data_IF_263659569513
#
_entry.id   IF_263659569513
#
_cell.length_a   1.000
_cell.length_b   1.000
_cell.length_c   1.000
_cell.angle_alpha   90.00
_cell.angle_beta   90.00
_cell.angle_gamma   90.00
#
_symmetry.space_group_name_H-M   'P 1'
#
loop_
_entity.id
_entity.type
_entity.pdbx_description
1 polymer ?
#
# COMPACT_ATOMS: atom_id res chain seq x y z
N UNK A 1 -37.77 -9.23 -14.77
CA UNK A 1 -38.10 -10.39 -13.48
C UNK A 1 -39.48 -10.90 -13.39
N UNK A 2 -39.51 -12.47 -14.44
CA UNK A 2 -40.72 -12.79 -14.49
C UNK A 2 -40.45 -14.35 -15.20
N UNK A 3 -39.02 -15.31 -15.13
CA UNK A 3 -38.97 -16.58 -15.76
C UNK A 3 -38.78 -17.18 -14.53
N UNK A 4 -39.02 -16.90 -12.89
CA UNK A 4 -38.76 -17.52 -11.81
C UNK A 4 -40.07 -17.56 -11.36
N UNK A 5 -41.17 -16.81 -11.76
CA UNK A 5 -42.12 -16.19 -10.70
C UNK A 5 -43.74 -16.99 -11.36
N UNK A 6 -43.71 -17.47 -12.65
CA UNK A 6 -45.02 -17.82 -13.42
C UNK A 6 -44.71 -19.47 -13.67
N UNK A 7 -45.59 -20.26 -13.50
CA UNK A 7 -46.03 -21.32 -12.77
C UNK A 7 -46.16 -22.49 -14.29
N UNK A 8 -46.52 -21.63 -14.92
CA UNK A 8 -46.98 -22.55 -16.48
C UNK A 8 -45.27 -22.06 -17.34
N UNK A 9 -45.11 -20.82 -17.15
CA UNK A 9 -43.34 -20.80 -18.19
C UNK A 9 -42.78 -21.85 -17.73
N UNK A 10 -42.35 -21.72 -16.17
CA UNK A 10 -41.53 -22.73 -15.55
C UNK A 10 -42.01 -24.53 -15.54
N UNK A 11 -42.67 -24.96 -16.05
CA UNK A 11 -43.07 -25.83 -16.25
C UNK A 11 -42.78 -26.21 -18.24
N UNK A 12 -43.10 -25.28 -18.91
CA UNK A 12 -42.90 -25.78 -20.02
C UNK A 12 -41.48 -25.91 -20.17
N UNK A 13 -40.08 -24.73 -19.55
CA UNK A 13 -38.84 -24.94 -19.62
C UNK A 13 -38.18 -26.13 -19.04
N UNK A 14 -39.17 -26.68 -17.77
CA UNK A 14 -38.34 -27.95 -17.28
C UNK A 14 -38.76 -29.26 -18.34
N UNK A 15 -40.02 -29.08 -18.68
CA UNK A 15 -40.46 -30.31 -19.82
C UNK A 15 -39.30 -30.45 -21.03
N UNK A 16 -39.37 -29.10 -21.50
CA UNK A 16 -37.91 -28.80 -22.56
C UNK A 16 -36.77 -29.24 -22.15
N UNK A 17 -36.34 -29.29 -21.17
CA UNK A 17 -35.15 -29.55 -20.31
C UNK A 17 -34.87 -31.18 -20.17
N UNK A 18 -36.32 -31.68 -19.11
CA UNK A 18 -36.36 -33.00 -18.88
C UNK A 18 -36.64 -33.73 -20.72
N UNK A 19 -37.14 -33.42 -21.12
CA UNK A 19 -37.12 -33.98 -22.75
C UNK A 19 -35.67 -34.05 -23.50
N UNK A 20 -34.82 -33.23 -23.45
CA UNK A 20 -33.58 -33.39 -24.21
C UNK A 20 -32.28 -32.77 -23.36
N UNK A 21 -32.41 -33.80 -21.95
CA UNK A 21 -31.83 -33.83 -21.04
C UNK A 21 -29.99 -34.84 -21.55
N UNK A 22 -30.26 -35.33 -22.15
CA UNK A 22 -29.40 -36.28 -22.58
C UNK A 22 -28.36 -35.70 -23.38
N UNK A 23 -28.83 -34.70 -24.63
CA UNK A 23 -28.53 -34.07 -25.55
C UNK A 23 -27.41 -32.67 -24.75
N UNK A 24 -28.86 -31.91 -24.32
CA UNK A 24 -28.00 -31.21 -22.84
C UNK A 24 -26.70 -31.57 -21.93
N UNK A 25 -26.93 -33.05 -21.61
CA UNK A 25 -25.57 -33.16 -20.52
C UNK A 25 -24.27 -33.68 -21.86
N UNK A 26 -24.57 -34.15 -22.71
CA UNK A 26 -23.49 -34.12 -24.04
C UNK A 26 -22.87 -33.43 -24.24
N UNK A 27 -23.77 -31.87 -24.56
CA UNK A 27 -23.25 -30.45 -24.87
C UNK A 27 -22.09 -29.48 -23.84
N UNK A 28 -22.95 -29.91 -22.33
CA UNK A 28 -22.21 -29.23 -21.46
C UNK A 28 -21.02 -29.87 -21.02
N UNK A 29 -20.94 -31.38 -20.88
CA UNK A 29 -19.79 -32.46 -21.01
C UNK A 29 -18.38 -31.88 -21.63
N UNK A 30 -19.12 -31.93 -22.96
CA UNK A 30 -17.87 -31.61 -24.68
C UNK A 30 -17.74 -29.67 -24.19
N UNK A 31 -18.22 -28.79 -23.99
CA UNK A 31 -18.48 -27.84 -23.62
C UNK A 31 -17.36 -27.67 -22.58
N UNK A 32 -17.39 -27.94 -21.06
CA UNK A 32 -16.74 -28.06 -19.98
C UNK A 32 -15.01 -28.98 -20.63
N UNK A 33 -14.89 -30.10 -21.09
CA UNK A 33 -14.00 -30.48 -21.87
C UNK A 33 -12.80 -29.55 -22.68
N UNK A 34 -13.53 -28.96 -23.79
CA UNK A 34 -13.10 -27.54 -24.36
C UNK A 34 -12.21 -26.37 -23.56
N UNK A 35 -13.12 -26.43 -23.19
CA UNK A 35 -13.02 -24.91 -21.88
C UNK A 35 -11.70 -25.46 -20.76
N UNK A 36 -11.63 -26.65 -20.40
CA UNK A 36 -10.36 -27.37 -19.49
C UNK A 36 -8.99 -27.71 -20.95
N UNK A 37 -9.43 -27.80 -21.65
CA UNK A 37 -8.05 -27.56 -23.01
C UNK A 37 -7.88 -26.56 -23.22
N UNK A 38 -8.67 -25.04 -23.02
CA UNK A 38 -8.49 -23.79 -23.30
C UNK A 38 -7.59 -23.32 -22.74
N UNK A 39 -7.95 -23.74 -20.98
CA UNK A 39 -7.04 -23.44 -20.22
C UNK A 39 -5.49 -23.86 -20.24
N UNK A 40 -5.17 -24.88 -20.83
CA UNK A 40 -3.81 -24.79 -21.14
C UNK A 40 -2.98 -24.39 -22.05
N UNK A 41 -3.84 -23.64 -22.78
CA UNK A 41 -3.42 -22.12 -23.53
C UNK A 41 -3.30 -20.70 -23.32
N UNK A 42 -1.64 -20.83 -23.03
CA UNK A 42 -1.29 -19.87 -22.48
C UNK A 42 -1.53 -18.35 -22.65
N UNK A 43 -2.30 -17.62 -23.99
CA UNK A 43 -2.51 -16.16 -23.26
C UNK A 43 -3.68 -15.93 -22.83
N UNK A 44 -4.77 -17.28 -22.71
CA UNK A 44 -6.03 -17.52 -21.56
C UNK A 44 -5.74 -17.35 -20.47
N UNK A 45 -4.25 -18.40 -20.11
CA UNK A 45 -3.78 -18.16 -18.63
C UNK A 45 -3.53 -17.06 -18.35
N UNK A 46 -3.98 -16.20 -17.38
CA UNK A 46 -2.94 -15.10 -16.98
C UNK A 46 -2.03 -15.99 -15.91
N UNK A 47 -0.70 -15.70 -16.78
CA UNK A 47 0.61 -16.37 -15.93
C UNK A 47 0.67 -15.73 -14.61
N UNK A 48 0.05 -16.85 -13.65
CA UNK A 48 0.16 -16.44 -11.78
C UNK A 48 1.09 -17.00 -11.38
N UNK A 49 2.84 -16.26 -10.95
CA UNK A 49 3.72 -16.63 -10.30
C UNK A 49 3.18 -16.70 -8.91
N UNK A 50 3.26 -18.01 -8.31
CA UNK A 50 2.96 -18.21 -7.07
C UNK A 50 4.23 -18.34 -6.42
N UNK A 51 4.88 -17.11 -5.40
CA UNK A 51 5.67 -17.08 -4.44
C UNK A 51 5.54 -17.81 -3.25
N UNK A 52 6.22 -18.97 -2.80
CA UNK A 52 6.24 -18.83 -1.02
C UNK A 52 5.77 -17.12 -0.42
N UNK A 53 6.81 -16.25 -1.16
CA UNK A 53 6.80 -15.22 -0.42
C UNK A 53 6.05 -13.86 -0.46
N UNK A 54 4.81 -14.70 -1.50
CA UNK A 54 3.76 -13.70 -1.93
C UNK A 54 3.05 -13.76 -1.29
N UNK A 55 2.00 -13.12 -0.87
CA UNK A 55 0.77 -13.33 -0.29
C UNK A 55 -0.32 -14.06 -0.93
N UNK A 56 -1.19 -15.31 -0.42
CA UNK A 56 -2.25 -16.50 -0.86
C UNK A 56 -2.82 -15.63 -1.90
N UNK A 57 -3.06 -16.08 -3.07
CA UNK A 57 -3.96 -15.47 -4.30
C UNK A 57 -5.63 -15.61 -3.54
N UNK A 58 -6.25 -14.14 -3.59
CA UNK A 58 -7.31 -13.55 -2.67
C UNK A 58 -7.01 -12.71 -1.48
N UNK A 59 -6.18 -12.46 -1.22
CA UNK A 59 -5.84 -12.06 0.18
C UNK A 59 -5.01 -10.37 0.01
N UNK A 60 -4.63 -10.61 -1.87
CA UNK A 60 -3.95 -9.29 -2.59
C UNK A 60 -5.16 -8.47 -2.72
N UNK A 61 -5.25 -7.33 -2.30
CA UNK A 61 -5.82 -6.22 -2.82
C UNK A 61 -5.11 -5.45 -4.15
N UNK A 62 -5.31 -5.78 -5.41
CA UNK A 62 -4.61 -5.58 -6.63
C UNK A 62 -4.78 -3.92 -7.01
N UNK A 63 -5.92 -2.93 -6.39
CA UNK A 63 -5.76 -1.72 -6.42
C UNK A 63 -6.66 -0.89 -5.17
N UNK A 64 -5.84 -0.36 -5.17
CA UNK A 64 -6.02 0.66 -3.82
C UNK A 64 -7.05 2.19 -4.20
N UNK A 65 -7.54 2.07 -4.68
CA UNK A 65 -8.99 3.10 -5.35
C UNK A 65 -9.05 4.32 -3.72
N UNK A 66 -9.20 3.44 -2.98
CA UNK A 66 -9.40 4.48 -1.06
C UNK A 66 -7.99 5.09 -0.90
N UNK A 67 -6.79 4.54 -1.42
CA UNK A 67 -5.69 5.18 -1.56
C UNK A 67 -5.29 6.29 -2.18
N UNK A 68 -5.55 6.00 -3.07
CA UNK A 68 -5.61 7.05 -4.32
C UNK A 68 -6.51 8.27 -3.90
N UNK A 69 -8.07 8.21 -3.69
CA UNK A 69 -8.46 9.24 -3.53
C UNK A 69 -8.17 10.01 -2.21
N UNK A 70 -7.79 9.32 -0.84
CA UNK A 70 -7.22 10.15 0.36
C UNK A 70 -6.23 10.95 -0.04
N UNK A 71 -5.06 10.20 -0.95
CA UNK A 71 -3.42 10.71 -1.51
C UNK A 71 -4.12 12.23 -2.13
N UNK A 72 -5.21 12.22 -3.10
CA UNK A 72 -5.31 13.42 -3.89
C UNK A 72 -5.99 14.29 -2.45
N UNK A 73 -6.55 13.88 -1.53
CA UNK A 73 -7.38 15.09 -0.87
C UNK A 73 -5.85 15.59 0.15
N UNK A 74 -4.97 14.77 0.45
CA UNK A 74 -3.71 15.23 1.42
C UNK A 74 -2.88 16.05 0.45
N UNK A 75 -2.80 15.55 -1.01
CA UNK A 75 -1.81 16.98 -1.64
C UNK A 75 -2.13 17.94 -1.97
N UNK A 76 -3.94 18.56 -1.75
CA UNK A 76 -4.38 19.34 -1.82
C UNK A 76 -4.00 20.37 -0.59
N UNK A 77 -4.41 19.55 0.38
CA UNK A 77 -3.63 20.06 1.64
C UNK A 77 -2.43 20.60 2.23
N UNK A 78 -1.03 19.90 1.76
CA UNK A 78 -0.17 20.14 1.81
C UNK A 78 0.51 20.44 0.24
N UNK A 79 -0.27 20.80 -0.65
CA UNK A 79 0.02 22.30 -1.73
C UNK A 79 -0.82 23.68 -0.75
N UNK A 80 -1.73 23.60 0.10
CA UNK A 80 -1.93 24.93 0.70
C UNK A 80 -1.13 24.93 1.60
N UNK A 81 -0.56 23.96 2.42
CA UNK A 81 0.53 25.05 3.93
C UNK A 81 1.75 24.77 3.00
N UNK A 82 2.14 24.28 1.87
CA UNK A 82 3.50 24.33 1.20
C UNK A 82 3.61 26.17 0.71
N UNK A 83 2.31 26.79 0.14
CA UNK A 83 2.31 27.98 -0.01
C UNK A 83 2.82 29.15 1.21
N UNK A 84 2.15 29.08 2.62
CA UNK A 84 2.34 29.32 3.41
C UNK A 84 4.04 29.87 3.85
N UNK A 85 5.28 29.30 2.95
CA UNK A 85 6.25 29.30 2.58
C UNK A 85 7.31 28.91 4.28
N UNK A 86 7.00 28.88 5.03
CA UNK A 86 7.06 28.19 6.12
C UNK A 86 7.88 26.44 6.56
N UNK A 87 8.85 25.93 6.13
CA UNK A 87 9.43 24.81 6.41
C UNK A 87 9.28 24.24 7.38
N UNK A 88 8.84 25.41 8.85
CA UNK A 88 8.59 24.49 10.09
C UNK A 88 7.06 24.28 10.42
N UNK A 89 6.39 25.52 9.54
CA UNK A 89 4.90 25.17 9.50
C UNK A 89 4.62 23.56 8.76
N UNK A 90 4.95 23.07 7.58
CA UNK A 90 5.14 22.18 6.91
C UNK A 90 5.64 21.25 7.64
N UNK A 91 6.44 21.18 8.53
CA UNK A 91 6.84 19.92 9.49
C UNK A 91 5.78 19.73 10.74
N UNK A 92 5.55 20.59 11.21
CA UNK A 92 4.04 20.52 12.21
C UNK A 92 3.19 20.02 11.61
N UNK A 93 2.51 20.44 10.38
CA UNK A 93 1.30 19.92 9.76
C UNK A 93 1.44 18.15 9.59
N UNK A 94 2.34 17.75 9.18
CA UNK A 94 3.07 16.24 8.93
C UNK A 94 2.50 15.72 10.38
N UNK A 95 3.52 16.25 11.32
CA UNK A 95 3.27 15.59 12.31
C UNK A 95 2.17 15.50 12.75
N UNK A 96 1.09 16.78 12.85
CA UNK A 96 -0.17 16.81 14.05
C UNK A 96 -1.15 15.49 12.80
N UNK A 97 -0.82 15.81 11.56
CA UNK A 97 -1.41 14.88 10.58
C UNK A 97 -1.57 12.98 11.05
N UNK A 98 -0.04 12.93 10.93
CA UNK A 98 0.18 12.02 11.78
C UNK A 98 -0.13 11.50 12.91
N UNK A 99 -0.15 12.37 13.86
CA UNK A 99 -0.64 12.27 15.53
C UNK A 99 -2.24 11.84 15.22
N UNK A 100 -2.92 12.50 14.38
CA UNK A 100 -4.33 12.77 14.40
C UNK A 100 -4.53 11.20 13.51
N UNK A 101 -4.36 11.06 13.00
CA UNK A 101 -4.18 9.13 12.67
C UNK A 101 -4.17 8.28 13.61
N UNK A 102 -3.48 8.75 14.80
CA UNK A 102 -3.34 7.86 15.80
C UNK A 102 -2.16 6.81 15.51
N UNK A 103 -1.17 7.38 15.06
CA UNK A 103 0.17 7.26 14.93
C UNK A 103 1.26 7.30 16.15
N UNK A 104 2.12 6.61 16.18
CA UNK A 104 3.27 7.16 17.22
C UNK A 104 4.10 7.72 16.43
N UNK A 105 4.22 8.97 16.86
CA UNK A 105 5.11 9.81 15.84
C UNK A 105 6.47 10.82 16.72
N UNK A 106 7.24 11.33 16.00
CA UNK A 106 8.37 11.36 16.94
C UNK A 106 9.17 12.48 15.79
N UNK A 107 9.63 13.22 16.44
CA UNK A 107 10.97 14.64 15.93
C UNK A 107 12.40 14.05 16.06
N UNK A 108 13.00 14.01 14.95
CA UNK A 108 14.69 14.08 15.36
C UNK A 108 15.42 15.18 14.99
N UNK A 109 16.30 16.24 15.44
CA UNK A 109 17.00 16.91 15.55
C UNK A 109 18.25 15.78 14.66
N UNK A 110 18.84 16.83 13.96
CA UNK A 110 19.94 15.97 13.05
C UNK A 110 20.73 17.63 13.21
N UNK A 111 22.03 17.46 12.87
CA UNK A 111 23.29 17.62 12.00
C UNK A 111 24.05 17.26 11.74
N UNK A 112 24.33 17.60 10.52
CA UNK A 112 25.59 16.59 9.27
C UNK A 112 26.30 17.58 9.11
N UNK A 113 27.16 16.78 9.45
CA UNK A 113 28.74 18.02 8.67
C UNK A 113 28.95 17.45 7.19
N UNK A 114 29.03 18.28 6.35
CA UNK A 114 28.98 17.98 5.09
C UNK A 114 30.39 17.61 4.47
N UNK A 115 30.83 16.24 4.16
CA UNK A 115 32.16 16.20 3.46
C UNK A 115 33.26 16.36 2.76
N UNK A 116 32.50 17.24 2.03
CA UNK A 116 33.25 17.24 1.14
C UNK A 116 33.70 19.18 0.70
N UNK A 117 34.59 18.80 0.57
CA UNK A 117 35.82 20.50 1.19
C UNK A 117 35.79 21.25 0.06
N UNK A 118 34.81 21.41 -1.02
CA UNK A 118 35.42 22.23 -1.80
C UNK A 118 34.75 23.45 -1.93
N UNK A 119 33.96 24.46 -1.12
CA UNK A 119 33.06 25.11 -0.50
C UNK A 119 32.99 26.07 0.42
N UNK A 120 33.05 25.17 1.70
CA UNK A 120 33.20 25.65 3.09
C UNK A 120 32.10 24.10 3.97
N UNK A 121 32.96 24.60 5.23
CA UNK A 121 32.83 23.18 6.24
C UNK A 121 31.02 23.54 6.46
N UNK A 122 30.08 23.49 5.60
CA UNK A 122 28.62 23.92 5.99
C UNK A 122 28.05 22.91 6.98
N UNK A 123 27.69 23.19 7.96
CA UNK A 123 26.48 22.60 9.20
C UNK A 123 25.45 22.44 8.84
N UNK A 124 24.88 21.40 8.24
CA UNK A 124 23.67 21.38 7.69
C UNK A 124 23.19 20.74 9.03
N UNK A 125 22.26 21.41 9.46
CA UNK A 125 20.77 21.27 10.84
C UNK A 125 19.41 21.17 10.11
N UNK A 126 19.44 20.58 10.45
CA UNK A 126 17.24 19.99 9.98
C UNK A 126 16.48 18.74 11.02
N UNK A 127 15.57 19.35 10.88
CA UNK A 127 14.77 18.04 11.71
C UNK A 127 13.98 17.20 10.75
N UNK A 128 13.99 15.79 10.90
CA UNK A 128 13.13 14.69 10.45
C UNK A 128 11.79 14.32 11.19
N UNK A 129 10.58 14.23 10.59
CA UNK A 129 9.82 14.04 11.33
C UNK A 129 9.25 12.52 10.92
N UNK A 130 9.43 11.32 11.56
CA UNK A 130 8.70 10.01 11.30
C UNK A 130 7.24 9.57 12.32
N UNK A 131 6.82 8.55 11.96
CA UNK A 131 5.82 7.68 12.29
C UNK A 131 6.33 6.46 12.29
N UNK A 132 5.80 5.79 13.41
CA UNK A 132 5.83 4.11 14.01
C UNK A 132 4.31 3.55 13.01
N UNK A 133 3.96 2.73 12.61
CA UNK A 133 3.35 1.69 12.95
C UNK A 133 3.86 0.05 13.44
N UNK A 134 3.15 0.01 14.10
CA UNK A 134 3.72 -1.35 14.62
C UNK A 134 2.92 -2.58 14.36
N UNK A 135 3.21 -3.46 13.57
CA UNK A 135 2.44 -5.10 13.13
C UNK A 135 1.68 -5.57 14.21
N UNK A 136 0.75 -6.21 14.81
CA UNK A 136 0.05 -6.84 15.86
C UNK A 136 0.92 -8.08 16.00
N UNK A 137 1.28 -8.78 15.51
CA UNK A 137 1.61 -10.62 15.89
C UNK A 137 3.16 -10.41 14.90
N UNK A 138 4.23 -10.07 14.74
CA UNK A 138 5.19 -10.60 14.06
C UNK A 138 6.40 -9.94 14.89
N UNK A 139 7.23 -10.78 14.63
CA UNK A 139 8.39 -10.36 15.58
C UNK A 139 8.85 -9.49 14.84
N UNK A 140 9.58 -8.36 15.78
CA UNK A 140 9.84 -7.03 14.95
C UNK A 140 11.47 -6.93 14.66
N UNK A 141 11.71 -7.93 14.04
CA UNK A 141 13.19 -8.40 13.11
C UNK A 141 13.38 -7.45 12.19
N UNK A 142 12.03 -7.13 11.35
CA UNK A 142 11.91 -6.45 9.68
C UNK A 142 11.29 -5.46 9.72
N UNK A 143 11.45 -4.43 8.80
CA UNK A 143 10.75 -2.96 8.99
C UNK A 143 10.79 -2.70 7.51
N UNK A 144 9.72 -2.06 7.23
CA UNK A 144 9.84 -1.17 6.23
C UNK A 144 9.47 0.20 6.23
N UNK A 145 10.41 0.98 5.48
CA UNK A 145 10.67 2.64 5.78
C UNK A 145 10.30 3.26 4.19
N UNK A 146 9.20 3.99 4.62
CA UNK A 146 8.93 5.28 3.90
C UNK A 146 9.74 6.05 3.94
N UNK A 147 10.53 6.74 2.80
CA UNK A 147 10.92 8.03 3.20
C UNK A 147 10.72 9.05 2.16
N UNK A 148 10.43 10.30 2.50
CA UNK A 148 10.14 11.24 1.23
C UNK A 148 10.91 12.38 1.97
N UNK A 149 11.42 13.66 1.15
CA UNK A 149 12.14 14.76 1.70
C UNK A 149 10.76 15.65 1.45
N UNK A 150 10.70 16.50 2.56
CA UNK A 150 9.98 17.58 3.12
C UNK A 150 10.17 18.99 1.90
N UNK A 151 10.02 19.11 1.46
CA UNK A 151 10.04 20.43 0.30
C UNK A 151 8.27 21.05 0.03
N UNK A 152 8.88 22.06 1.03
CA UNK A 152 7.67 23.46 0.22
C UNK A 152 7.68 23.68 -1.20
N UNK A 153 8.74 24.48 -1.40
CA UNK A 153 8.41 24.78 -3.18
C UNK A 153 8.98 23.99 -3.56
N UNK A 154 7.97 23.57 -5.21
CA UNK A 154 9.34 23.60 -6.57
C UNK A 154 10.41 24.30 -6.42
N UNK A 155 11.62 24.24 -6.78
CA UNK A 155 13.10 25.34 -7.50
C UNK A 155 13.03 24.99 -8.45
N UNK A 156 13.81 25.52 -9.44
CA UNK A 156 14.16 25.34 -10.51
C UNK A 156 15.23 24.31 -10.83
N UNK A 157 16.07 23.40 -9.53
CA UNK A 157 16.65 22.38 -9.31
C UNK A 157 16.04 21.07 -9.15
N UNK A 158 14.75 21.22 -7.99
CA UNK A 158 14.49 20.33 -7.53
C UNK A 158 12.99 20.46 -7.61
N UNK A 159 12.37 19.09 -7.77
CA UNK A 159 10.63 19.32 -7.72
C UNK A 159 10.13 18.92 -6.23
N UNK A 160 8.54 19.89 -6.15
CA UNK A 160 8.20 19.78 -5.05
C UNK A 160 7.70 18.36 -4.82
N UNK A 161 7.70 17.91 -3.40
CA UNK A 161 7.85 16.49 -2.97
C UNK A 161 5.85 16.57 -2.59
N UNK A 162 5.40 16.84 -2.47
CA UNK A 162 3.59 17.41 -1.94
C UNK A 162 2.99 15.98 -2.17
N UNK A 163 3.34 15.51 -3.35
CA UNK A 163 2.37 14.26 -4.22
C UNK A 163 3.05 12.83 -2.73
N UNK A 164 4.07 12.87 -2.51
CA UNK A 164 4.99 12.18 -2.36
C UNK A 164 4.25 11.64 -0.65
N UNK A 165 4.84 13.15 -0.02
CA UNK A 165 4.33 13.33 1.30
C UNK A 165 2.50 12.84 1.51
N UNK A 166 1.64 13.22 0.33
CA UNK A 166 0.03 13.08 0.86
C UNK A 166 -0.04 11.25 0.44
N UNK A 167 0.62 10.75 -0.39
CA UNK A 167 1.27 9.39 -0.77
C UNK A 167 1.51 8.84 0.48
N UNK A 168 2.60 9.06 1.52
CA UNK A 168 3.17 8.25 2.32
C UNK A 168 1.78 8.74 3.35
N UNK A 169 1.06 10.24 3.57
CA UNK A 169 -0.25 9.92 4.97
C UNK A 169 -1.08 8.91 4.68
N UNK A 170 -1.77 9.02 2.78
CA UNK A 170 -2.72 8.14 2.79
C UNK A 170 -2.52 7.11 3.04
N UNK A 171 -1.29 5.99 2.94
CA UNK A 171 -0.64 4.66 3.34
C UNK A 171 -0.83 4.83 4.42
N UNK A 172 -0.35 5.60 5.25
CA UNK A 172 -0.05 5.41 6.40
C UNK A 172 -1.56 5.36 7.21
N UNK A 173 -2.41 5.82 6.66
CA UNK A 173 -4.06 5.55 7.13
C UNK A 173 -4.05 4.48 6.85
N UNK A 174 -4.07 4.16 5.56
CA UNK A 174 -4.56 2.96 4.88
C UNK A 174 -4.05 1.24 5.83
N UNK A 175 -2.56 1.96 6.50
CA UNK A 175 -2.12 0.89 7.00
C UNK A 175 -2.44 0.77 8.87
N UNK A 176 -3.29 1.34 9.43
CA UNK A 176 -3.34 1.70 10.79
C UNK A 176 -4.89 0.91 10.60
N UNK A 177 -5.65 1.19 9.14
CA UNK A 177 -7.10 0.34 9.18
C UNK A 177 -6.91 -1.11 8.56
N UNK A 178 -6.03 -1.42 8.14
CA UNK A 178 -6.01 -2.72 7.62
C UNK A 178 -5.26 -3.85 7.68
N UNK A 179 -4.33 -3.13 9.55
CA UNK A 179 -3.35 -3.82 10.60
C UNK A 179 -3.46 -5.08 10.71
N UNK A 180 -4.29 -5.63 10.03
CA UNK A 180 -4.83 -6.99 10.22
C UNK A 180 -3.78 -7.91 9.25
N UNK A 181 -3.45 -7.73 8.32
CA UNK A 181 -2.46 -8.08 7.45
C UNK A 181 -1.07 -7.54 6.91
N UNK A 182 -0.38 -7.21 7.83
CA UNK A 182 0.94 -7.43 7.41
C UNK A 182 1.58 -8.51 7.39
N UNK A 183 1.67 -9.44 6.59
CA UNK A 183 2.47 -10.52 6.62
C UNK A 183 3.98 -10.20 5.63
N UNK A 184 4.65 -9.71 6.56
CA UNK A 184 6.08 -10.16 5.78
C UNK A 184 6.64 -9.83 5.02
N UNK A 185 7.03 -9.03 4.33
CA UNK A 185 7.53 -9.11 2.92
C UNK A 185 9.28 -8.87 3.32
N UNK A 186 9.89 -10.01 2.74
CA UNK A 186 11.27 -10.69 3.56
C UNK A 186 12.54 -10.12 2.25
N UNK A 187 13.30 -9.76 2.41
CA UNK A 187 14.49 -9.34 1.90
C UNK A 187 14.87 -8.61 0.29
N UNK A 188 15.06 -7.40 0.69
CA UNK A 188 15.89 -6.77 0.06
C UNK A 188 17.16 -6.53 0.46
N UNK A 189 18.16 -7.52 -0.37
CA UNK A 189 19.87 -7.28 -0.11
C UNK A 189 20.21 -5.77 -1.03
N UNK A 190 20.45 -4.35 -0.37
CA UNK A 190 21.25 -3.78 -0.45
C UNK A 190 21.98 -3.05 0.27
N UNK A 191 23.16 -3.56 -0.99
CA UNK A 191 24.61 -3.16 -0.76
C UNK A 191 24.97 -1.92 -0.89
N UNK A 192 25.15 -1.03 0.12
CA UNK A 192 25.38 0.25 0.19
C UNK A 192 24.39 1.12 -0.28
N UNK A 193 23.88 1.61 1.18
CA UNK A 193 23.35 3.09 1.62
C UNK A 193 23.08 3.17 2.58
N UNK A 194 23.52 4.28 3.49
CA UNK A 194 23.10 4.83 4.90
C UNK A 194 21.00 5.02 4.86
N UNK A 195 21.00 4.31 5.15
CA UNK A 195 19.69 5.06 5.42
C UNK A 195 18.76 4.62 7.10
N UNK A 196 18.40 6.05 7.60
CA UNK A 196 17.85 5.93 8.58
C UNK A 196 16.53 5.45 8.72
N UNK A 197 16.18 4.33 10.24
CA UNK A 197 15.33 3.56 10.68
C UNK A 197 14.26 4.17 11.30
N UNK A 198 13.18 3.76 10.86
CA UNK A 198 12.20 3.50 11.51
C UNK A 198 12.42 2.75 12.92
N UNK A 199 12.82 2.64 13.68
CA UNK A 199 13.76 1.59 15.11
C UNK A 199 12.40 1.58 15.89
N UNK A 200 12.24 -0.02 16.04
CA UNK A 200 11.48 -0.05 17.23
C UNK A 200 12.03 -0.82 17.92
N UNK A 201 12.90 0.17 19.04
CA UNK A 201 13.84 -0.14 20.37
C UNK A 201 13.46 -1.13 20.87
N UNK A 202 13.67 -2.03 21.31
CA UNK A 202 14.15 -3.01 22.24
C UNK A 202 14.21 -2.17 23.33
N UNK A 203 13.33 -2.24 24.55
CA UNK A 203 13.63 -1.91 26.25
C UNK A 203 13.48 -3.32 26.45
N UNK A 204 14.56 -4.37 27.04
CA UNK A 204 14.75 -4.93 28.17
C UNK A 204 14.42 -3.86 28.89
N UNK A 205 13.62 -4.14 30.14
CA UNK A 205 13.32 -3.95 31.39
C UNK A 205 12.51 -4.70 32.06
N UNK A 206 12.59 -5.61 32.60
CA UNK A 206 12.09 -6.48 33.65
C UNK A 206 13.27 -6.07 34.67
N UNK A 207 12.77 -6.27 35.97
CA UNK A 207 13.37 -6.49 36.94
C UNK A 207 11.86 -7.12 37.92
N UNK A 208 12.01 -8.03 38.47
CA UNK A 208 11.19 -9.17 39.35
C UNK A 208 10.12 -8.16 40.05
#
# INVERSE_FOLDING_TARGET
MGLLTNEQSRNRVITLLVKNNNKLSVLVYVAGLAWFLALAYQPLNAGTYVSENALLPGLVESQLPSVLLSALRYKEEVELEAKKDSKATLQNFVFEKFQNLGLETFQQNFSVLYPFRSVSTKVVSGVNVYSIVRARRTASTEALVFSVPLRAAANNVKPATGGGIALALALAQEFKRKCYIFAVLKTFHFNHVLCYAIDVAAHWAFPC
#
